data_IF_607761879799
#
_entry.id   IF_607761879799
#
_cell.length_a   1.000
_cell.length_b   1.000
_cell.length_c   1.000
_cell.angle_alpha   90.00
_cell.angle_beta   90.00
_cell.angle_gamma   90.00
#
_symmetry.space_group_name_H-M   'P 1'
#
loop_
_entity.id
_entity.type
_entity.pdbx_description
1 polymer ?
#
# COMPACT_ATOMS: atom_id res chain seq x y z
N UNK A 1 -6.08 8.30 -17.03
CA UNK A 1 -6.06 8.61 -15.16
C UNK A 1 -4.74 7.96 -14.38
N UNK A 2 -5.12 8.34 -13.80
CA UNK A 2 -3.84 7.72 -12.31
C UNK A 2 -4.84 7.03 -11.56
N UNK A 3 -4.21 5.66 -10.71
CA UNK A 3 -5.04 5.14 -10.19
C UNK A 3 -5.86 5.18 -9.13
N UNK A 4 -5.16 6.46 -8.03
CA UNK A 4 -5.63 7.03 -6.95
C UNK A 4 -6.90 8.36 -7.59
N UNK A 5 -6.72 8.95 -8.40
CA UNK A 5 -7.36 9.58 -9.09
C UNK A 5 -8.82 9.04 -9.81
N UNK A 6 -8.52 7.93 -10.41
CA UNK A 6 -9.42 7.03 -10.59
C UNK A 6 -10.51 6.38 -9.75
N UNK A 7 -9.75 6.11 -8.49
CA UNK A 7 -10.53 5.78 -7.16
C UNK A 7 -11.61 6.89 -6.80
N UNK A 8 -11.26 8.12 -6.73
CA UNK A 8 -11.59 9.12 -5.84
C UNK A 8 -12.87 9.67 -6.78
N UNK A 9 -13.20 9.58 -8.05
CA UNK A 9 -14.06 9.83 -9.23
C UNK A 9 -15.43 8.34 -9.58
N UNK A 10 -14.52 7.16 -8.85
CA UNK A 10 -15.19 6.18 -8.22
C UNK A 10 -16.08 6.12 -7.18
N UNK A 11 -15.28 6.92 -6.04
CA UNK A 11 -16.46 7.35 -4.97
C UNK A 11 -16.87 8.08 -5.29
N UNK A 12 -17.09 8.90 -5.88
CA UNK A 12 -17.84 10.37 -5.74
C UNK A 12 -19.01 9.77 -6.82
N UNK A 13 -19.11 9.00 -7.82
CA UNK A 13 -20.30 8.36 -8.64
C UNK A 13 -21.02 6.88 -8.44
N UNK A 14 -20.36 6.30 -7.37
CA UNK A 14 -20.76 5.09 -7.15
C UNK A 14 -21.28 4.84 -5.44
N UNK A 15 -22.44 5.54 -5.16
CA UNK A 15 -22.45 5.43 -3.97
C UNK A 15 -22.90 4.36 -3.03
N UNK A 16 -22.75 2.97 -4.04
CA UNK A 16 -22.99 1.71 -3.66
C UNK A 16 -21.45 0.90 -2.69
N UNK A 17 -20.84 1.70 -3.22
CA UNK A 17 -19.32 0.82 -2.65
C UNK A 17 -18.59 1.98 -1.69
N UNK A 18 -18.45 1.19 -0.33
CA UNK A 18 -17.53 1.85 0.64
C UNK A 18 -16.51 1.60 1.17
N UNK A 19 -15.55 0.79 0.35
CA UNK A 19 -14.15 0.80 0.36
C UNK A 19 -13.96 0.21 -1.54
N UNK A 20 -12.42 0.37 -1.31
CA UNK A 20 -12.01 -0.11 -3.29
C UNK A 20 -10.96 0.01 -3.01
N UNK A 21 -9.60 -0.98 -3.62
CA UNK A 21 -8.02 -0.86 -3.90
C UNK A 21 -7.92 -1.32 -5.48
N UNK A 22 -6.78 -0.92 -5.69
CA UNK A 22 -6.20 -1.15 -7.05
C UNK A 22 -5.26 -2.46 -6.97
N UNK A 23 -4.99 -2.95 -7.03
CA UNK A 23 -3.54 -3.84 -6.82
C UNK A 23 -3.13 -4.49 -7.99
N UNK A 24 -2.17 -5.09 -8.66
CA UNK A 24 -1.43 -5.66 -9.65
C UNK A 24 -1.68 -7.09 -9.48
N UNK A 25 -1.07 -8.52 -9.68
CA UNK A 25 -0.93 -9.52 -9.77
C UNK A 25 -0.32 -9.98 -8.53
N UNK A 26 0.47 -9.62 -8.14
CA UNK A 26 1.34 -9.78 -6.64
C UNK A 26 0.78 -9.29 -5.55
N UNK A 27 -0.56 -8.86 -5.37
CA UNK A 27 -0.99 -8.21 -4.12
C UNK A 27 -0.30 -6.78 -4.40
N UNK A 28 0.56 -5.62 -4.84
CA UNK A 28 1.18 -4.70 -4.50
C UNK A 28 -0.20 -3.54 -4.88
N UNK A 29 -0.13 -2.65 -3.98
CA UNK A 29 -1.56 -1.78 -3.99
C UNK A 29 -1.05 -0.38 -4.56
N UNK A 30 -1.96 -0.38 -5.85
CA UNK A 30 -1.28 1.08 -6.54
C UNK A 30 -2.09 2.52 -6.23
N UNK A 31 -3.41 2.06 -5.50
CA UNK A 31 -4.77 2.90 -5.14
C UNK A 31 -5.42 2.34 -3.61
N UNK A 32 -6.25 3.15 -2.90
CA UNK A 32 -7.44 2.67 -2.53
C UNK A 32 -8.00 4.17 -1.41
N UNK A 33 -9.50 4.29 -1.95
CA UNK A 33 -9.93 4.98 -0.37
C UNK A 33 -9.84 4.67 0.51
N UNK A 34 -9.29 3.11 1.33
CA UNK A 34 -8.77 3.38 2.55
C UNK A 34 -7.85 4.34 2.82
N UNK A 35 -7.91 4.95 3.67
CA UNK A 35 -6.88 6.17 4.09
C UNK A 35 -5.43 5.96 4.08
N UNK A 36 -4.93 4.56 4.07
CA UNK A 36 -3.76 4.22 3.85
C UNK A 36 -3.11 2.54 3.42
N UNK A 37 -2.41 2.08 3.27
CA UNK A 37 -1.92 1.29 2.46
C UNK A 37 -2.54 -0.19 3.30
N UNK A 38 -1.76 0.23 4.70
CA UNK A 38 -2.24 -0.79 5.94
C UNK A 38 -3.42 -1.30 5.96
N UNK A 39 -4.47 0.29 5.97
CA UNK A 39 -5.80 -0.25 6.49
C UNK A 39 -6.39 -1.44 4.55
N UNK A 40 -5.91 -0.45 3.74
CA UNK A 40 -6.00 -1.64 2.03
C UNK A 40 -5.79 -2.90 1.95
N UNK A 41 -4.98 -3.27 2.38
CA UNK A 41 -3.92 -4.37 2.85
C UNK A 41 -4.81 -6.09 2.56
N UNK A 42 -5.86 -5.83 3.64
CA UNK A 42 -6.45 -6.88 3.97
C UNK A 42 -7.93 -7.22 2.64
N UNK A 43 -8.49 -6.23 2.04
CA UNK A 43 -9.47 -6.45 1.02
C UNK A 43 -8.34 -6.75 0.10
N UNK A 44 -7.39 -5.90 -0.34
CA UNK A 44 -6.50 -6.92 -1.45
C UNK A 44 -5.88 -8.28 -1.45
N UNK A 45 -5.45 -8.89 -0.28
CA UNK A 45 -5.24 -10.25 0.39
C UNK A 45 -6.26 -10.96 0.05
N UNK A 46 -7.31 -10.40 1.27
CA UNK A 46 -8.75 -11.02 0.14
C UNK A 46 -9.36 -11.20 -0.63
N UNK A 47 -9.52 -10.39 -1.64
CA UNK A 47 -9.86 -10.61 -3.09
C UNK A 47 -8.66 -11.24 -3.82
N UNK A 48 -7.52 -11.21 -3.99
CA UNK A 48 -6.43 -12.39 -4.62
C UNK A 48 -6.59 -13.53 -4.24
N UNK A 49 -6.84 -13.82 -3.38
CA UNK A 49 -7.02 -15.36 -2.65
C UNK A 49 -8.19 -15.88 -3.23
N UNK A 50 -9.61 -14.77 -3.08
CA UNK A 50 -11.00 -15.27 -3.38
C UNK A 50 -10.50 -15.36 -5.11
N UNK A 51 -9.82 -14.57 -5.89
CA UNK A 51 -10.36 -14.50 -7.22
C UNK A 51 -8.90 -15.87 -7.63
N UNK A 52 -7.81 -16.53 -6.94
CA UNK A 52 -7.11 -17.53 -6.78
C UNK A 52 -7.78 -18.53 -7.20
N UNK A 53 -9.02 -18.96 -6.07
CA UNK A 53 -9.37 -20.21 -5.75
C UNK A 53 -10.65 -20.03 -6.78
N UNK A 54 -11.01 -19.18 -7.08
CA UNK A 54 -12.37 -19.50 -8.03
C UNK A 54 -11.97 -19.65 -9.45
N UNK A 55 -10.79 -19.07 -9.89
CA UNK A 55 -9.64 -19.71 -10.61
C UNK A 55 -9.27 -21.00 -11.13
N UNK A 56 -9.42 -21.72 -9.89
CA UNK A 56 -9.10 -23.14 -9.81
C UNK A 56 -10.09 -23.55 -10.45
N UNK A 57 -11.90 -22.82 -10.21
CA UNK A 57 -12.86 -24.14 -11.10
C UNK A 57 -13.34 -23.33 -12.12
N UNK A 58 -12.40 -22.44 -13.16
CA UNK A 58 -13.11 -21.68 -14.33
C UNK A 58 -11.90 -22.89 -15.22
N UNK A 59 -12.75 -23.90 -15.55
CA UNK A 59 -11.75 -25.07 -16.64
C UNK A 59 -11.45 -24.24 -18.05
N UNK A 60 -12.26 -23.33 -18.70
CA UNK A 60 -12.52 -22.85 -20.13
C UNK A 60 -11.74 -21.46 -20.26
N UNK A 61 -11.45 -20.45 -19.22
CA UNK A 61 -11.15 -19.49 -19.67
C UNK A 61 -10.68 -18.46 -18.32
N UNK A 62 -10.12 -17.59 -18.02
CA UNK A 62 -9.31 -16.51 -17.35
C UNK A 62 -10.41 -15.61 -16.58
N UNK A 63 -10.77 -16.11 -15.27
CA UNK A 63 -11.93 -15.22 -15.01
C UNK A 63 -11.37 -13.78 -14.55
N UNK A 64 -12.20 -13.04 -14.70
CA UNK A 64 -12.32 -11.78 -14.97
C UNK A 64 -13.28 -10.64 -14.11
N UNK A 65 -13.90 -11.41 -13.40
CA UNK A 65 -14.94 -10.46 -12.34
C UNK A 65 -15.62 -12.03 -11.47
N UNK A 66 -15.74 -11.47 -10.12
CA UNK A 66 -16.35 -12.23 -9.02
C UNK A 66 -16.99 -11.11 -8.22
N UNK A 67 -18.34 -11.96 -7.37
CA UNK A 67 -19.19 -11.33 -6.51
C UNK A 67 -19.13 -12.06 -5.41
N UNK A 68 -18.67 -12.05 -3.92
CA UNK A 68 -19.37 -12.87 -2.88
C UNK A 68 -20.02 -12.14 -1.87
N UNK A 69 -21.33 -12.43 -1.64
CA UNK A 69 -22.00 -11.73 -0.51
C UNK A 69 -22.07 -12.93 0.49
N UNK A 70 -21.90 -11.73 0.83
CA UNK A 70 -22.47 -11.96 3.03
C UNK A 70 -23.37 -11.54 3.48
N UNK A 71 -23.69 -11.83 5.42
CA UNK A 71 -24.58 -11.01 5.90
C UNK A 71 -24.10 -9.51 6.12
N UNK A 72 -23.15 -8.97 6.09
CA UNK A 72 -22.11 -7.39 6.11
C UNK A 72 -22.35 -7.12 4.82
N UNK A 73 -22.30 -7.28 3.77
CA UNK A 73 -22.07 -7.08 2.64
C UNK A 73 -21.22 -7.89 1.20
N UNK A 74 -20.80 -7.48 0.41
CA UNK A 74 -20.83 -8.25 -0.76
C UNK A 74 -19.18 -7.81 -1.10
N UNK A 75 -18.54 -8.50 -1.47
CA UNK A 75 -16.93 -8.26 -1.72
C UNK A 75 -17.10 -8.52 -3.94
N UNK A 76 -16.52 -7.22 -4.32
CA UNK A 76 -16.47 -7.50 -6.12
C UNK A 76 -14.97 -7.47 -5.66
N UNK A 77 -14.62 -8.33 -6.73
CA UNK A 77 -13.30 -8.11 -7.59
C UNK A 77 -13.22 -8.11 -9.18
N UNK A 78 -12.78 -7.49 -9.73
CA UNK A 78 -12.35 -7.39 -11.32
C UNK A 78 -10.86 -7.48 -11.44
N UNK A 79 -10.58 -7.97 -12.88
CA UNK A 79 -9.65 -8.10 -12.88
C UNK A 79 -9.01 -8.13 -14.66
N UNK A 80 -8.83 -6.89 -14.51
CA UNK A 80 -8.15 -6.77 -16.33
C UNK A 80 -6.12 -6.33 -16.66
N UNK A 81 -6.02 -7.40 -17.08
CA UNK A 81 -4.85 -7.49 -17.73
C UNK A 81 -3.96 -7.69 -16.54
N UNK A 82 -2.97 -7.10 -16.05
CA UNK A 82 -2.14 -7.69 -14.67
C UNK A 82 -2.97 -6.46 -13.62
N UNK A 83 -3.82 -5.55 -14.20
CA UNK A 83 -4.40 -5.23 -13.23
C UNK A 83 -5.84 -5.36 -12.42
N UNK A 84 -5.73 -5.34 -11.08
CA UNK A 84 -7.20 -5.93 -10.33
C UNK A 84 -7.47 -4.66 -9.09
N UNK A 85 -9.23 -4.82 -9.46
CA UNK A 85 -9.81 -3.77 -8.67
C UNK A 85 -10.43 -4.95 -7.68
N UNK A 86 -10.69 -4.17 -5.87
CA UNK A 86 -11.73 -5.17 -5.30
C UNK A 86 -12.54 -4.02 -4.96
N UNK A 87 -13.84 -4.34 -4.42
CA UNK A 87 -14.19 -3.37 -3.38
C UNK A 87 -15.43 -3.91 -2.60
N UNK A 88 -15.84 -2.98 -1.58
CA UNK A 88 -17.06 -3.79 -0.17
C UNK A 88 -17.67 -3.03 -1.21
N UNK A 89 -19.68 -3.73 -0.67
CA UNK A 89 -20.75 -2.81 -0.38
C UNK A 89 -21.41 -3.04 1.00
N UNK A 90 -22.84 -2.38 0.92
CA UNK A 90 -23.33 -2.76 1.68
C UNK A 90 -24.22 -4.10 1.56
N UNK A 91 -24.82 -4.66 2.01
CA UNK A 91 -25.58 -5.73 1.32
C UNK A 91 -26.67 -5.46 0.28
N UNK A 92 -26.92 -6.51 -0.46
CA UNK A 92 -28.47 -6.62 -1.67
C UNK A 92 -27.74 -5.09 -2.96
N UNK A 93 -26.32 -5.15 -3.05
CA UNK A 93 -26.26 -3.95 -4.26
C UNK A 93 -26.30 -4.85 -5.61
N UNK A 94 -26.64 -3.39 -5.99
CA UNK A 94 -26.86 -3.98 -7.64
C UNK A 94 -25.31 -4.13 -8.37
N UNK A 95 -25.57 -5.60 -8.32
CA UNK A 95 -24.36 -6.26 -9.00
C UNK A 95 -24.30 -5.76 -10.33
N UNK A 96 -24.69 -5.31 -11.30
CA UNK A 96 -24.69 -5.12 -12.33
C UNK A 96 -23.47 -3.58 -12.70
N UNK A 97 -24.62 -2.71 -11.67
CA UNK A 97 -23.97 -1.61 -11.87
C UNK A 97 -22.83 -1.28 -11.20
N UNK A 98 -22.61 -2.15 -9.88
CA UNK A 98 -20.67 -1.97 -9.46
C UNK A 98 -19.85 -2.63 -10.37
N UNK A 99 -20.42 -3.56 -10.95
CA UNK A 99 -19.02 -3.73 -11.85
C UNK A 99 -18.62 -2.83 -13.18
N UNK A 100 -19.79 -2.27 -13.40
CA UNK A 100 -19.37 -1.32 -14.63
C UNK A 100 -18.91 -0.28 -14.36
N UNK A 101 -19.27 0.01 -12.98
CA UNK A 101 -18.49 1.10 -12.08
C UNK A 101 -16.51 0.45 -11.99
N UNK A 102 -16.44 -0.16 -11.45
CA UNK A 102 -15.62 -0.64 -11.39
C UNK A 102 -14.81 -0.88 -12.69
N UNK A 103 -15.61 -1.33 -13.65
CA UNK A 103 -14.81 -1.60 -14.75
C UNK A 103 -14.14 -0.32 -15.68
N UNK A 104 -15.08 0.55 -15.28
CA UNK A 104 -15.12 1.61 -15.81
C UNK A 104 -13.78 2.45 -15.08
N UNK A 105 -13.51 2.32 -13.62
CA UNK A 105 -12.40 2.72 -12.98
C UNK A 105 -11.18 2.04 -13.52
N UNK A 106 -11.12 0.94 -14.25
CA UNK A 106 -9.64 0.13 -14.26
C UNK A 106 -9.19 0.77 -15.87
N UNK A 107 -10.59 1.05 -16.93
CA UNK A 107 -10.38 1.47 -17.88
C UNK A 107 -9.81 2.89 -18.27
N UNK A 108 -10.53 3.69 -17.37
CA UNK A 108 -9.60 4.62 -17.16
C UNK A 108 -8.24 5.04 -16.51
N UNK A 109 -8.00 4.30 -15.75
CA UNK A 109 -6.16 3.54 -15.13
C UNK A 109 -5.77 3.42 -16.71
N UNK A 110 -5.92 2.52 -17.38
CA UNK A 110 -5.31 1.73 -18.68
C UNK A 110 -4.83 2.49 -19.69
N UNK A 111 -5.78 3.54 -19.75
CA UNK A 111 -5.61 4.76 -20.82
C UNK A 111 -4.83 5.50 -20.70
N UNK A 112 -3.80 5.13 -20.02
CA UNK A 112 -2.40 6.22 -19.64
C UNK A 112 -1.49 5.22 -19.75
N UNK A 113 -0.46 5.19 -20.60
CA UNK A 113 0.51 4.27 -21.23
C UNK A 113 1.71 4.68 -19.42
N UNK A 114 1.83 3.55 -18.28
CA UNK A 114 2.60 3.60 -17.24
C UNK A 114 4.32 3.78 -17.61
N UNK A 115 4.51 5.06 -17.23
CA UNK A 115 5.52 5.77 -17.33
C UNK A 115 7.04 5.35 -16.95
N UNK A 116 7.35 4.16 -17.57
CA UNK A 116 8.63 3.46 -17.52
C UNK A 116 9.62 4.31 -16.60
N UNK A 117 10.07 3.35 -15.84
CA UNK A 117 10.41 4.28 -14.70
C UNK A 117 12.35 3.72 -15.27
N UNK A 118 12.66 4.89 -15.36
CA UNK A 118 14.05 5.53 -16.90
C UNK A 118 15.06 4.86 -15.73
N UNK A 119 15.49 3.71 -16.19
CA UNK A 119 16.91 3.11 -15.59
C UNK A 119 18.20 4.02 -15.20
N UNK A 120 18.68 4.10 -14.33
CA UNK A 120 19.44 5.39 -13.96
C UNK A 120 20.53 4.88 -14.82
N UNK A 121 21.62 5.90 -15.22
CA UNK A 121 22.35 5.51 -16.34
C UNK A 121 23.62 4.64 -15.58
N UNK A 122 24.02 3.15 -15.77
CA UNK A 122 25.32 2.72 -15.64
C UNK A 122 26.32 3.79 -15.19
N UNK A 123 27.14 4.01 -14.26
CA UNK A 123 28.31 4.53 -14.45
C UNK A 123 29.34 3.41 -15.28
N UNK A 124 30.38 3.88 -16.19
CA UNK A 124 31.23 2.96 -16.47
C UNK A 124 32.32 3.43 -15.50
N UNK A 125 33.11 2.39 -15.03
CA UNK A 125 34.28 1.84 -14.31
C UNK A 125 35.59 2.77 -15.08
N UNK A 126 36.25 3.34 -14.53
CA UNK A 126 37.55 4.00 -15.10
C UNK A 126 38.78 3.44 -14.33
N UNK A 127 39.61 2.95 -15.48
CA UNK A 127 40.72 2.51 -15.51
C UNK A 127 42.05 3.09 -14.47
N UNK A 128 42.67 2.03 -14.10
CA UNK A 128 43.50 2.57 -12.98
C UNK A 128 45.21 2.87 -13.64
N UNK A 129 45.73 3.56 -12.62
CA UNK A 129 47.32 3.59 -12.88
C UNK A 129 48.28 4.27 -13.74
N UNK A 130 49.10 5.11 -13.50
CA UNK A 130 49.99 5.60 -12.03
C UNK A 130 51.40 6.29 -12.72
N UNK A 131 51.31 7.36 -11.63
CA UNK A 131 53.31 8.15 -11.13
C UNK A 131 53.24 8.76 -10.74
N UNK A 132 54.59 9.14 -9.75
CA UNK A 132 54.55 9.97 -8.55
C UNK A 132 56.19 10.50 -9.29
N UNK A 133 57.11 11.16 -8.54
CA UNK A 133 56.48 12.77 -7.91
C UNK A 133 58.00 13.62 -8.15
N UNK A 134 58.27 14.45 -7.53
CA UNK A 134 57.79 15.08 -6.27
C UNK A 134 58.68 16.76 -6.18
N UNK A 135 57.64 17.48 -5.50
CA UNK A 135 58.43 18.87 -4.62
C UNK A 135 57.49 19.55 -3.91
N UNK A 136 58.03 20.59 -2.90
CA UNK A 136 58.57 20.75 -1.91
C UNK A 136 58.29 21.72 -0.33
N UNK A 137 59.06 21.71 0.34
CA UNK A 137 58.55 23.07 1.24
C UNK A 137 57.36 22.31 1.84
N UNK A 138 57.08 22.64 3.42
CA UNK A 138 57.35 23.42 5.02
C UNK A 138 55.88 24.14 4.60
N UNK A 139 55.41 24.50 5.79
CA UNK A 139 55.92 24.20 7.63
C UNK A 139 54.84 23.65 8.46
N UNK A 140 55.03 23.02 9.46
CA UNK A 140 54.67 23.06 10.83
C UNK A 140 54.54 23.71 11.78
N UNK A 141 54.95 23.73 13.15
CA UNK A 141 53.75 23.53 13.99
C UNK A 141 52.62 24.08 14.48
N UNK A 142 51.46 24.63 15.67
CA UNK A 142 51.70 23.55 16.62
C UNK A 142 50.01 23.87 17.06
N UNK A 143 49.83 22.78 18.19
CA UNK A 143 49.67 22.51 19.27
C UNK A 143 48.84 23.36 20.11
N UNK A 144 47.71 22.82 21.48
CA UNK A 144 47.55 21.38 21.85
C UNK A 144 46.33 21.37 22.89
N UNK A 145 45.85 20.40 23.06
CA UNK A 145 44.56 19.78 23.93
C UNK A 145 43.97 20.42 24.68
N UNK A 146 43.28 19.60 25.89
CA UNK A 146 42.57 19.71 26.65
C UNK A 146 40.91 20.34 26.44
N UNK A 147 39.90 20.27 27.41
CA UNK A 147 39.38 19.26 28.62
C UNK A 147 38.24 18.54 28.52
N UNK A 148 37.95 17.48 29.52
CA UNK A 148 37.09 16.57 30.09
C UNK A 148 35.34 17.45 30.72
N UNK A 149 34.49 16.67 30.85
CA UNK A 149 33.35 16.74 31.06
C UNK A 149 32.87 17.00 32.37
N UNK A 150 31.64 17.18 33.09
CA UNK A 150 30.22 16.36 33.40
C UNK A 150 29.45 17.18 32.88
N UNK A 151 28.12 16.72 32.79
CA UNK A 151 27.17 16.31 33.57
C UNK A 151 25.69 15.86 33.14
N UNK A 152 24.65 15.57 33.92
CA UNK A 152 24.41 14.56 34.68
C UNK A 152 22.75 14.82 34.94
N UNK A 153 22.34 13.50 35.07
CA UNK A 153 20.99 13.32 35.97
C UNK A 153 19.48 13.85 34.76
N UNK A 154 18.25 13.42 34.92
CA UNK A 154 17.72 12.66 35.69
C UNK A 154 16.75 12.21 35.29
N UNK A 155 16.14 10.40 35.92
CA UNK A 155 14.97 9.57 35.47
C UNK A 155 14.05 9.81 36.62
N UNK A 156 12.57 9.73 36.08
CA UNK A 156 12.05 8.49 37.67
C UNK A 156 11.30 7.73 36.98
N UNK A 157 10.94 6.72 37.21
CA UNK A 157 10.18 5.87 37.33
C UNK A 157 8.35 5.75 37.14
N UNK A 158 8.32 4.57 36.31
CA UNK A 158 6.54 4.61 36.02
C UNK A 158 5.92 4.24 37.68
N UNK A 159 4.60 5.00 37.24
CA UNK A 159 3.56 4.52 38.24
C UNK A 159 2.54 3.49 37.91
N UNK A 160 2.39 2.73 38.78
CA UNK A 160 0.51 1.36 37.83
C UNK A 160 -0.42 1.93 39.25
N UNK A 161 -1.44 1.26 38.60
CA UNK A 161 -2.80 0.57 38.65
C UNK A 161 -3.67 1.51 39.85
N UNK A 162 -4.76 1.81 39.25
CA UNK A 162 -5.85 1.37 39.27
C UNK A 162 -7.00 0.97 38.90
N UNK A 163 -7.58 0.01 38.77
CA UNK A 163 -8.71 -0.62 38.21
C UNK A 163 -9.99 -1.08 38.87
N UNK A 164 -11.43 -1.09 38.47
CA UNK A 164 -12.59 -1.42 38.96
C UNK A 164 -13.27 -0.07 39.34
N UNK A 165 -14.82 -0.06 39.80
CA UNK A 165 -15.66 -1.17 39.65
C UNK A 165 -16.50 -1.41 38.99
N UNK A 166 -16.66 -2.64 38.74
CA UNK A 166 -17.84 -3.57 37.86
C UNK A 166 -19.34 -3.38 38.43
N UNK A 167 -20.39 -2.69 37.97
CA UNK A 167 -21.32 -3.34 38.20
C UNK A 167 -22.14 -4.52 38.23
N UNK A 168 -23.26 -4.81 39.51
CA UNK A 168 -23.75 -6.26 39.14
C UNK A 168 -24.59 -6.32 38.24
N UNK A 169 -25.05 -7.15 37.86
CA UNK A 169 -26.23 -7.92 37.59
C UNK A 169 -27.17 -8.01 38.77
N UNK A 170 -28.13 -7.83 39.04
CA UNK A 170 -29.72 -8.11 39.96
C UNK A 170 -30.66 -8.95 39.14
N UNK A 171 -31.02 -9.91 39.50
CA UNK A 171 -32.48 -10.59 39.24
C UNK A 171 -33.69 -10.37 39.82
N UNK A 172 -34.56 -10.94 39.86
CA UNK A 172 -34.47 -12.39 39.48
C UNK A 172 -34.72 -12.82 37.91
#
# INVERSE_FOLDING_TARGET
MDAQQALADLAEISSQIQAAVVFDENGAIAASTAGNEAAARPLAEGAARLLDEAQRLAEAAPLKQLEVATSEGSVFVVADGPTRIAATTAPEPTVGLVFYDLKSALRSIADKPMPKKRAAPAKKPAPAAAKKPPSAAEKKPAAEAAKKPPAEKSTPKPRAAKPAPRKKPDAP
#
